data_IF_854769317886
#
_entry.id   IF_854769317886
#
_cell.length_a   1.000
_cell.length_b   1.000
_cell.length_c   1.000
_cell.angle_alpha   90.00
_cell.angle_beta   90.00
_cell.angle_gamma   90.00
#
_symmetry.space_group_name_H-M   'P 1'
#
loop_
_entity.id
_entity.type
_entity.pdbx_description
1 polymer ?
#
# COMPACT_ATOMS: atom_id res chain seq x y z
N UNK A 1 1.61 -15.31 -9.69
CA UNK A 1 2.69 -15.88 -8.11
C UNK A 1 1.68 -15.20 -6.87
N UNK A 2 2.09 -15.25 -5.92
CA UNK A 2 1.46 -14.97 -4.55
C UNK A 2 2.16 -13.90 -3.84
N UNK A 3 2.17 -12.85 -4.07
CA UNK A 3 2.43 -11.70 -3.66
C UNK A 3 1.41 -11.20 -2.37
N UNK A 4 2.04 -10.32 -1.26
CA UNK A 4 1.96 -9.37 -0.61
C UNK A 4 2.19 -8.55 -0.29
N UNK A 5 1.67 -7.22 -0.24
CA UNK A 5 2.14 -5.66 -0.14
C UNK A 5 2.13 -4.64 1.37
N UNK A 6 3.21 -4.75 2.16
CA UNK A 6 3.47 -4.79 3.62
C UNK A 6 4.01 -3.21 3.72
N UNK A 7 3.01 -2.36 4.20
CA UNK A 7 3.40 -0.69 3.60
C UNK A 7 3.28 -0.48 5.76
N UNK A 8 4.34 0.25 6.19
CA UNK A 8 3.42 0.91 7.84
C UNK A 8 2.84 1.14 7.96
N UNK A 9 2.48 2.87 7.24
CA UNK A 9 1.29 3.30 7.69
C UNK A 9 0.70 4.46 6.20
N UNK A 10 -0.85 4.09 6.59
CA UNK A 10 -1.89 4.57 5.38
C UNK A 10 -2.12 5.73 5.88
N UNK A 11 -1.48 6.72 6.68
CA UNK A 11 -2.26 7.99 7.13
C UNK A 11 -2.40 9.37 5.54
N UNK A 12 -2.16 9.33 4.52
CA UNK A 12 -2.07 10.07 3.98
C UNK A 12 -1.22 9.88 2.46
N UNK A 13 -0.87 10.57 1.69
CA UNK A 13 -0.33 10.34 0.33
C UNK A 13 1.10 11.02 0.02
N UNK A 14 1.66 10.58 0.84
CA UNK A 14 3.49 10.81 0.69
C UNK A 14 4.38 10.04 -0.43
N UNK A 15 5.27 10.19 -0.27
CA UNK A 15 6.58 8.84 -1.10
C UNK A 15 6.34 7.79 -0.98
N UNK A 16 6.04 7.47 -0.07
CA UNK A 16 5.51 5.85 0.35
C UNK A 16 4.86 5.48 -0.07
N UNK A 17 3.47 6.08 -0.36
CA UNK A 17 2.25 5.72 -0.76
C UNK A 17 2.36 6.17 -2.15
N UNK A 18 2.79 6.73 -2.77
CA UNK A 18 3.26 6.76 -4.26
C UNK A 18 3.95 6.08 -4.76
N UNK A 19 4.92 5.08 -3.95
CA UNK A 19 5.23 3.94 -4.64
C UNK A 19 4.38 2.58 -4.44
N UNK A 20 3.79 2.97 -3.43
CA UNK A 20 2.79 1.58 -2.98
C UNK A 20 1.74 1.14 -4.04
N UNK A 21 1.19 2.85 -4.57
CA UNK A 21 0.85 2.83 -5.52
C UNK A 21 1.11 2.06 -7.17
N UNK A 22 1.74 2.52 -6.84
CA UNK A 22 2.45 1.60 -8.44
C UNK A 22 2.64 0.33 -8.06
N UNK A 23 3.14 -0.23 -6.79
CA UNK A 23 3.43 -1.82 -6.80
C UNK A 23 1.27 -2.62 -6.94
N UNK A 24 0.61 -1.65 -6.75
CA UNK A 24 -0.23 -2.53 -6.57
C UNK A 24 -0.74 -2.37 -8.32
N UNK A 25 -0.11 -1.36 -9.14
CA UNK A 25 -0.39 -1.59 -10.23
C UNK A 25 0.10 -2.18 -10.91
N UNK A 26 1.51 -2.99 -10.33
CA UNK A 26 1.90 -4.00 -10.47
C UNK A 26 1.39 -5.58 -10.58
N UNK A 27 1.16 -5.44 -9.19
CA UNK A 27 0.43 -6.43 -8.22
C UNK A 27 -0.96 -6.19 -8.41
N UNK A 28 -2.21 -6.29 -9.03
CA UNK A 28 -3.43 -6.14 -8.90
C UNK A 28 -3.93 -7.33 -8.08
N UNK A 29 -3.45 -8.02 -8.09
CA UNK A 29 -4.40 -9.15 -7.23
C UNK A 29 -3.43 -9.81 -5.83
N UNK A 30 -2.43 -8.95 -4.96
CA UNK A 30 -1.58 -8.44 -4.20
C UNK A 30 -2.70 -8.27 -2.79
N UNK A 31 -2.45 -8.92 -1.74
CA UNK A 31 -3.24 -8.82 -0.47
C UNK A 31 -2.20 -7.07 0.03
N UNK A 32 -3.19 -6.29 0.69
CA UNK A 32 -2.26 -5.46 1.06
C UNK A 32 -2.34 -5.03 2.62
N UNK A 33 -0.89 -5.50 3.58
CA UNK A 33 -1.41 -5.18 4.84
C UNK A 33 -0.60 -3.87 5.22
N UNK A 34 -1.10 -3.09 6.65
CA UNK A 34 -0.58 -2.46 7.15
C UNK A 34 -0.83 -2.25 8.48
N UNK A 35 0.09 -1.41 9.08
CA UNK A 35 -0.12 -1.56 10.48
C UNK A 35 -1.12 -0.64 11.25
N UNK A 36 -1.30 0.53 10.28
CA UNK A 36 -1.91 1.81 10.53
C UNK A 36 -2.87 2.52 9.68
N UNK A 37 -4.14 2.25 9.23
CA UNK A 37 -5.05 2.82 8.32
C UNK A 37 -5.86 3.68 8.94
N UNK A 38 -5.43 4.97 8.13
CA UNK A 38 -6.51 5.95 8.53
C UNK A 38 -6.78 7.39 7.06
N UNK A 39 -8.06 6.54 7.10
CA UNK A 39 -8.75 7.14 6.13
C UNK A 39 -9.20 8.55 5.79
N UNK A 40 -9.03 9.36 4.95
CA UNK A 40 -9.41 10.76 4.85
C UNK A 40 -8.61 11.44 5.34
N UNK A 41 -7.06 11.09 5.76
CA UNK A 41 -6.18 12.35 5.81
C UNK A 41 -5.64 12.76 5.05
#
# INVERSE_FOLDING_TARGET
MKVALVHDWLTGLRGGERVLEQLCLLYPEADIFTLIYVPGT
#
